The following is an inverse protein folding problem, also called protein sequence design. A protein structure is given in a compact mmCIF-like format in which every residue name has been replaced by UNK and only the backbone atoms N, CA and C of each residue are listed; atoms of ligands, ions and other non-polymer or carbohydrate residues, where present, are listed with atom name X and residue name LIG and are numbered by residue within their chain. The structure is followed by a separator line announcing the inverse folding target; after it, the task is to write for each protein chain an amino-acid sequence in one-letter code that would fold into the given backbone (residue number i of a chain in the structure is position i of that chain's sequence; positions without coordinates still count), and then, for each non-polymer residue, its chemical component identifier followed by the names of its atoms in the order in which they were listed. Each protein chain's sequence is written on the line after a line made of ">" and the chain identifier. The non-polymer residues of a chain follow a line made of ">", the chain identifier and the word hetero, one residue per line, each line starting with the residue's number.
data_IF_764109261534
#
_entry.id   IF_764109261534
#
_cell.length_a   1.000
_cell.length_b   1.000
_cell.length_c   1.000
_cell.angle_alpha   90.00
_cell.angle_beta   90.00
_cell.angle_gamma   90.00
#
_symmetry.space_group_name_H-M   'P 1'
#
loop_
_entity.id
_entity.type
_entity.pdbx_description
1 polymer ?
#
# COMPACT_ATOMS: atom_id res chain seq x y z
N UNK A 1 9.67 -23.51 10.35
CA UNK A 1 9.93 -22.57 9.92
C UNK A 1 8.97 -21.87 9.17
N UNK A 2 8.30 -20.52 9.63
CA UNK A 2 7.02 -20.00 9.43
C UNK A 2 7.86 -19.31 7.85
N UNK A 3 6.40 -19.27 6.52
CA UNK A 3 6.99 -18.24 5.70
C UNK A 3 7.97 -16.97 5.84
N UNK A 4 7.36 -16.36 6.74
CA UNK A 4 7.91 -15.07 7.67
C UNK A 4 9.99 -15.06 7.25
N UNK A 5 10.01 -16.47 8.11
CA UNK A 5 11.95 -16.41 8.39
C UNK A 5 12.51 -15.99 7.16
N UNK A 6 12.06 -16.51 6.27
CA UNK A 6 12.82 -15.96 4.98
C UNK A 6 13.67 -14.26 4.90
N UNK A 7 13.12 -13.39 5.28
CA UNK A 7 12.90 -12.43 6.02
C UNK A 7 13.90 -11.67 6.82
N UNK A 8 14.18 -12.53 7.59
CA UNK A 8 15.00 -12.47 9.29
C UNK A 8 16.22 -11.83 8.41
N UNK A 9 17.05 -12.32 7.18
CA UNK A 9 18.38 -11.68 7.40
C UNK A 9 18.42 -10.01 6.65
N UNK A 10 17.57 -9.98 6.41
CA UNK A 10 17.42 -8.21 5.52
C UNK A 10 16.00 -7.76 6.46
N UNK A 11 16.21 -7.63 7.60
CA UNK A 11 15.43 -7.19 8.46
C UNK A 11 15.92 -5.61 8.50
N UNK A 12 17.21 -5.81 8.98
CA UNK A 12 18.06 -5.01 9.08
C UNK A 12 18.11 -3.30 8.16
N UNK A 13 18.15 -3.57 6.99
CA UNK A 13 17.40 -2.11 5.98
C UNK A 13 16.62 -2.73 5.20
N UNK A 14 15.39 -3.07 5.33
CA UNK A 14 14.64 -3.82 4.23
C UNK A 14 13.97 -2.69 3.23
N UNK A 15 13.75 -1.55 4.20
CA UNK A 15 13.18 -0.68 2.73
C UNK A 15 14.31 -0.37 1.54
N UNK A 16 15.60 0.45 2.36
CA UNK A 16 16.26 0.26 1.61
C UNK A 16 16.91 -0.36 0.83
N UNK A 17 17.16 -2.07 0.71
CA UNK A 17 17.35 -3.11 0.48
C UNK A 17 16.80 -3.60 -0.95
N UNK A 18 15.22 -3.52 -0.56
CA UNK A 18 14.29 -4.28 -1.31
C UNK A 18 13.70 -3.34 -2.66
N UNK A 19 13.91 -2.24 -2.64
CA UNK A 19 14.23 -1.19 -3.97
C UNK A 19 15.39 -0.58 -4.66
N UNK A 20 15.73 -0.72 -5.53
CA UNK A 20 16.57 -0.50 -6.26
C UNK A 20 16.59 1.49 -5.71
N UNK A 21 15.79 2.03 -5.62
CA UNK A 21 15.70 3.48 -5.96
C UNK A 21 14.47 3.46 -4.74
N UNK A 22 14.99 3.32 -3.05
CA UNK A 22 13.91 3.21 -1.96
C UNK A 22 13.38 4.55 -1.70
N UNK A 23 13.65 5.89 -1.95
CA UNK A 23 13.75 6.96 -2.22
C UNK A 23 12.13 7.49 -2.88
N UNK A 24 13.10 7.40 -4.09
CA UNK A 24 11.60 7.89 -5.35
C UNK A 24 10.60 6.47 -5.21
N UNK A 25 11.10 5.01 -5.06
CA UNK A 25 9.21 4.73 -4.49
C UNK A 25 8.59 4.86 -3.60
N UNK A 26 9.50 4.95 -2.48
CA UNK A 26 8.28 5.33 -1.36
C UNK A 26 7.82 7.04 -1.27
N UNK A 27 8.38 7.45 -1.75
CA UNK A 27 8.16 8.97 -1.89
C UNK A 27 6.97 8.73 -2.93
N UNK A 28 7.02 8.15 -3.91
CA UNK A 28 5.69 8.28 -4.94
C UNK A 28 4.61 7.54 -4.64
N UNK A 29 4.75 6.12 -3.56
CA UNK A 29 3.55 5.53 -3.00
C UNK A 29 2.72 7.00 -1.67
N UNK A 30 3.71 7.17 -1.05
CA UNK A 30 3.08 8.11 -0.06
C UNK A 30 2.60 9.00 -0.61
N UNK A 31 3.11 10.06 -1.68
CA UNK A 31 2.21 10.77 -2.67
C UNK A 31 0.35 10.36 -2.94
N UNK A 32 0.69 9.05 -3.53
CA UNK A 32 -0.75 8.61 -3.86
C UNK A 32 -1.53 8.29 -2.79
N UNK A 33 -0.99 7.61 -1.64
CA UNK A 33 -1.59 7.72 -0.35
C UNK A 33 -2.18 9.03 0.10
N UNK A 34 -1.39 10.04 -0.31
CA UNK A 34 -2.19 11.57 0.54
C UNK A 34 -3.56 11.69 -0.74
N UNK A 35 -3.20 11.45 -2.08
CA UNK A 35 -3.87 12.00 -3.23
C UNK A 35 -5.16 11.12 -3.92
N UNK A 36 -4.49 9.85 -3.95
CA UNK A 36 -5.65 8.97 -4.84
C UNK A 36 -7.03 8.87 -3.99
N UNK A 37 -8.37 8.82 -4.40
CA UNK A 37 -8.79 8.96 -3.63
C UNK A 37 -9.48 10.35 -2.90
N UNK A 38 -10.27 10.08 -1.93
CA UNK A 38 -10.12 10.99 -1.01
C UNK A 38 -9.17 11.46 -0.41
N UNK A 39 -8.62 13.55 0.25
CA UNK A 39 -7.40 12.96 0.54
C UNK A 39 -7.29 13.27 1.64
N UNK A 40 -5.63 13.02 2.34
CA UNK A 40 -5.63 12.76 3.33
C UNK A 40 -5.31 14.27 4.37
N UNK A 41 -5.63 14.65 5.55
CA UNK A 41 -5.59 15.79 6.49
C UNK A 41 -4.71 15.95 6.91
N UNK A 42 -3.68 16.84 7.57
CA UNK A 42 -2.80 16.30 8.52
C UNK A 42 -3.05 15.78 9.66
N UNK A 43 -2.65 14.95 10.70
CA UNK A 43 -2.78 14.17 11.78
C UNK A 43 -4.08 13.08 11.49
N UNK A 44 -4.10 12.76 10.10
CA UNK A 44 -5.07 11.74 9.77
C UNK A 44 -4.23 10.25 10.03
N UNK A 45 -4.84 9.58 10.38
CA UNK A 45 -4.10 7.95 10.44
C UNK A 45 -3.94 7.05 9.89
N UNK A 46 -3.10 6.85 9.40
CA UNK A 46 -2.16 5.94 8.28
C UNK A 46 -1.77 4.39 8.92
N UNK A 47 -2.91 3.30 8.81
CA UNK A 47 -2.58 1.89 8.88
C UNK A 47 -2.17 1.03 7.89
N UNK A 48 -0.48 0.85 8.11
CA UNK A 48 0.29 -0.09 6.99
C UNK A 48 0.15 -1.74 6.89
N UNK A 49 -0.60 -2.16 6.44
CA UNK A 49 -0.55 -3.99 6.81
C UNK A 49 0.42 -4.38 5.80
N UNK A 50 1.30 -5.21 6.66
CA UNK A 50 2.59 -6.08 6.28
C UNK A 50 3.57 -4.72 5.51
N UNK A 51 3.73 -3.75 6.26
CA UNK A 51 4.40 -2.57 5.92
C UNK A 51 6.11 -3.21 6.37
N UNK A 52 6.12 -4.19 6.29
CA UNK A 52 8.11 -4.50 6.67
C UNK A 52 8.12 -3.16 7.60
N UNK A 53 9.67 -3.04 7.75
CA UNK A 53 10.31 -2.24 8.21
C UNK A 53 9.75 -0.98 8.63
N UNK A 54 8.38 -0.72 7.68
CA UNK A 54 7.88 0.80 7.85
C UNK A 54 8.01 1.64 7.33
N UNK A 55 8.85 1.79 6.38
CA UNK A 55 9.66 2.71 5.28
C UNK A 55 8.79 3.69 5.07
N UNK A 56 7.82 3.77 4.92
CA UNK A 56 6.54 4.74 4.13
C UNK A 56 6.88 5.58 5.07
N UNK A 57 6.38 5.46 6.50
CA UNK A 57 6.46 6.51 7.90
C UNK A 57 7.28 7.97 6.96
N UNK A 58 8.64 7.56 6.88
CA UNK A 58 9.68 8.67 6.79
C UNK A 58 9.37 9.86 5.44
N UNK A 59 8.16 9.17 4.78
CA UNK A 59 7.25 9.92 3.55
C UNK A 59 6.07 10.50 3.65
N UNK A 60 5.50 10.30 5.14
CA UNK A 60 4.34 10.65 6.10
C UNK A 60 4.57 11.52 6.89
N UNK A 61 5.25 12.49 7.01
CA UNK A 61 5.37 13.46 7.95
C UNK A 61 4.36 14.29 8.55
N UNK A 62 3.22 14.40 7.99
CA UNK A 62 1.93 15.15 8.41
C UNK A 62 0.86 14.25 8.96
N UNK A 63 0.95 12.70 8.48
CA UNK A 63 0.38 11.73 8.97
C UNK A 63 0.31 11.17 10.47
N UNK A 64 -0.13 10.42 10.99
CA UNK A 64 0.10 9.62 12.27
C UNK A 64 0.32 8.41 11.48
N UNK A 65 1.36 7.13 11.06
CA UNK A 65 1.68 6.47 10.98
C UNK A 65 1.98 5.24 11.59
N UNK A 66 0.73 4.12 11.54
CA UNK A 66 0.86 3.24 12.42
C UNK A 66 1.63 2.04 11.42
N UNK A 67 2.43 0.86 11.66
CA UNK A 67 2.56 -0.67 10.73
C UNK A 67 2.38 -1.51 11.56
N UNK A 68 1.96 -2.37 10.71
CA UNK A 68 1.72 -3.75 11.45
C UNK A 68 2.37 -4.78 10.43
N UNK A 69 2.98 -5.67 10.81
CA UNK A 69 3.78 -6.82 10.15
C UNK A 69 4.17 -8.05 10.77
N UNK A 70 4.20 -8.99 10.16
CA UNK A 70 3.78 -10.55 11.14
C UNK A 70 5.47 -10.76 11.56
N UNK A 71 6.46 -10.17 10.45
CA UNK A 71 7.98 -10.61 11.20
C UNK A 71 8.66 -9.53 12.27
N UNK A 72 8.82 -10.16 13.27
CA UNK A 72 9.50 -9.70 14.74
C UNK A 72 10.75 -8.86 14.52
N UNK A 73 11.54 -9.45 13.38
CA UNK A 73 12.67 -8.54 12.99
C UNK A 73 12.90 -7.61 12.03
N UNK A 74 11.06 -7.58 11.58
CA UNK A 74 10.85 -5.89 10.96
C UNK A 74 10.36 -4.97 11.69
N UNK A 75 9.63 -5.63 12.93
CA UNK A 75 9.08 -4.49 13.58
C UNK A 75 10.56 -3.99 14.40
N UNK A 76 11.22 -5.28 14.85
CA UNK A 76 11.64 -4.49 15.63
C UNK A 76 12.89 -3.47 14.72
N UNK A 77 13.34 -3.84 13.78
CA UNK A 77 14.17 -2.82 12.90
C UNK A 77 13.70 -1.38 12.49
N UNK A 78 12.22 -1.18 12.29
CA UNK A 78 11.67 0.11 12.27
C UNK A 78 11.52 0.82 13.61
N UNK A 79 11.12 -0.31 14.60
CA UNK A 79 10.80 0.79 15.97
C UNK A 79 12.42 1.24 16.34
N UNK A 80 13.62 0.56 16.33
CA UNK A 80 14.64 0.85 16.35
C UNK A 80 15.24 2.51 15.95
N UNK A 81 14.36 2.28 14.34
CA UNK A 81 14.15 3.74 13.42
C UNK A 81 13.32 4.87 14.59
N UNK A 82 12.54 4.72 15.58
CA UNK A 82 11.62 5.36 15.90
C UNK A 82 10.38 5.29 15.43
N UNK A 83 9.90 3.95 14.25
CA UNK A 83 8.58 4.23 13.99
C UNK A 83 7.64 3.25 14.64
N UNK A 84 6.32 3.46 15.13
CA UNK A 84 5.32 3.07 15.50
C UNK A 84 5.09 1.86 14.79
N UNK A 85 5.42 0.50 15.26
CA UNK A 85 5.29 -0.66 14.89
C UNK A 85 4.57 -1.66 15.41
N UNK A 86 3.56 -2.66 15.14
CA UNK A 86 2.65 -3.67 15.46
C UNK A 86 3.16 -4.94 15.15
N UNK A 87 3.38 -5.86 15.88
CA UNK A 87 4.00 -7.21 15.22
C UNK A 87 2.47 -8.30 15.44
N UNK A 88 1.96 -8.02 14.03
CA UNK A 88 0.78 -9.24 14.18
C UNK A 88 0.58 -9.58 12.48
N UNK A 89 -0.05 -10.54 12.64
CA UNK A 89 -0.53 -11.02 11.20
C UNK A 89 -1.64 -10.58 10.01
N UNK A 90 -1.67 -9.92 9.47
CA UNK A 90 -2.36 -8.75 8.56
C UNK A 90 -3.84 -9.31 8.40
N UNK A 91 -4.24 -11.08 8.50
CA UNK A 91 -5.55 -11.41 8.38
C UNK A 91 -6.20 -11.45 9.79
N UNK A 92 -5.66 -11.02 11.01
CA UNK A 92 -5.70 -11.47 12.19
C UNK A 92 -5.94 -9.84 12.89
N UNK A 93 -5.10 -9.08 12.47
CA UNK A 93 -5.46 -7.70 12.89
C UNK A 93 -6.35 -7.09 13.13
N UNK A 94 -6.67 -6.50 14.70
CA UNK A 94 -7.86 -5.52 13.82
C UNK A 94 -7.27 -4.35 14.81
N UNK A 95 -7.97 -3.02 13.85
CA UNK A 95 -7.14 -1.50 14.72
C UNK A 95 -7.91 -1.14 15.91
N UNK A 96 -7.36 -1.12 16.95
CA UNK A 96 -7.93 -0.48 18.42
C UNK A 96 -9.09 0.63 18.36
N UNK A 97 -8.58 1.26 17.49
CA UNK A 97 -9.24 2.77 16.80
C UNK A 97 -9.25 2.93 15.64
N UNK A 98 -10.79 3.60 15.28
CA UNK A 98 -10.61 3.86 13.93
C UNK A 98 -9.45 4.77 13.07
N UNK A 99 -9.54 4.46 11.90
CA UNK A 99 -8.20 5.15 11.22
C UNK A 99 -8.83 5.38 9.23
N UNK A 100 -8.15 7.02 9.16
CA UNK A 100 -8.68 7.30 7.94
C UNK A 100 -8.13 6.59 6.58
N UNK A 101 -6.79 6.06 6.71
CA UNK A 101 -6.78 5.32 5.44
C UNK A 101 -5.76 3.76 6.05
N UNK A 102 -5.98 2.43 5.57
CA UNK A 102 -5.40 1.58 5.31
C UNK A 102 -4.52 1.07 4.21
N UNK A 103 -3.57 0.80 4.49
CA UNK A 103 -2.88 0.64 3.31
C UNK A 103 -2.18 -0.83 3.24
N UNK A 104 -2.16 -1.23 2.09
CA UNK A 104 -1.88 -2.65 1.81
C UNK A 104 -0.47 -3.18 0.74
N UNK A 105 0.10 -3.14 0.71
CA UNK A 105 1.37 -2.78 -0.30
C UNK A 105 1.87 -4.19 -0.50
N UNK A 106 1.84 -4.82 -1.89
CA UNK A 106 2.70 -6.17 -2.28
C UNK A 106 1.90 -7.25 -1.07
N UNK A 107 1.02 -7.20 -0.49
CA UNK A 107 0.92 -7.82 0.46
C UNK A 107 -1.06 -8.61 0.49
N UNK A 108 -1.47 -8.24 -0.17
CA UNK A 108 -2.31 -8.62 -0.68
C UNK A 108 -3.22 -10.17 -1.02
N UNK A 109 -1.53 -10.82 -1.34
CA UNK A 109 -1.82 -12.12 -1.45
C UNK A 109 -1.76 -13.15 -0.68
N UNK A 110 -0.94 -12.31 0.52
CA UNK A 110 -0.97 -13.15 1.91
C UNK A 110 -2.69 -13.07 2.76
N UNK A 111 -3.44 -12.69 2.13
CA UNK A 111 -4.71 -12.75 2.43
C UNK A 111 -5.24 -13.60 2.47
N UNK A 112 -5.60 -14.73 3.15
CA UNK A 112 -6.24 -16.04 3.39
C UNK A 112 -7.62 -16.29 2.98
N UNK A 113 -8.18 -15.00 3.08
CA UNK A 113 -9.60 -14.82 2.14
C UNK A 113 -9.77 -12.91 1.78
N UNK A 114 -9.54 -12.83 0.85
CA UNK A 114 -9.54 -11.19 0.57
C UNK A 114 -10.91 -10.89 0.70
N UNK A 115 -11.98 -11.20 0.23
CA UNK A 115 -12.82 -10.74 0.97
C UNK A 115 -13.16 -10.35 2.21
N UNK A 116 -12.96 -11.54 3.14
CA UNK A 116 -13.17 -11.46 4.45
C UNK A 116 -12.14 -10.65 5.08
N UNK A 117 -10.80 -10.43 4.43
CA UNK A 117 -9.83 -8.87 4.76
C UNK A 117 -10.78 -7.66 4.83
N UNK A 118 -11.17 -7.44 3.27
CA UNK A 118 -11.55 -6.23 2.94
C UNK A 118 -13.04 -6.08 4.25
N UNK A 119 -13.89 -7.22 4.37
CA UNK A 119 -14.96 -6.54 5.84
C UNK A 119 -14.48 -5.93 6.59
N UNK A 120 -13.30 -6.69 6.89
CA UNK A 120 -12.81 -6.19 8.43
C UNK A 120 -12.06 -5.12 8.75
N UNK A 121 -11.09 -4.88 7.42
CA UNK A 121 -10.79 -3.62 7.21
C UNK A 121 -11.60 -2.47 7.10
N UNK A 122 -12.62 -2.72 6.40
CA UNK A 122 -14.00 -1.94 6.31
C UNK A 122 -14.48 -1.57 7.91
N UNK A 123 -14.48 -2.17 8.33
CA UNK A 123 -15.04 -2.02 9.87
C UNK A 123 -14.66 -0.94 10.84
N UNK A 124 -13.21 -0.79 10.72
CA UNK A 124 -12.33 0.27 10.98
C UNK A 124 -11.49 1.18 10.00
N UNK A 125 -11.56 1.28 8.88
CA UNK A 125 -11.42 2.44 7.82
C UNK A 125 -11.80 3.16 7.51
N UNK A 126 -11.88 4.73 7.72
CA UNK A 126 -12.97 5.87 7.82
C UNK A 126 -12.93 6.08 6.04
N UNK A 127 -11.98 6.89 5.90
CA UNK A 127 -11.92 7.32 4.30
C UNK A 127 -11.23 6.23 3.04
N UNK A 128 -10.84 5.77 3.61
CA UNK A 128 -9.99 4.62 1.76
C UNK A 128 -9.46 3.60 2.41
N UNK A 129 -9.12 2.45 1.68
CA UNK A 129 -8.15 1.48 1.73
C UNK A 129 -7.26 1.89 0.33
N UNK A 130 -6.15 2.01 0.57
CA UNK A 130 -4.92 1.73 -0.74
C UNK A 130 -4.42 0.50 -0.85
N UNK A 131 -4.36 -0.06 -1.95
CA UNK A 131 -3.24 -1.09 -1.71
C UNK A 131 -2.73 -1.33 -3.20
N UNK A 132 -1.43 -2.37 -3.90
CA UNK A 132 -1.49 -2.58 -5.44
C UNK A 132 -2.31 -3.67 -5.76
N UNK A 133 -2.59 -3.50 -7.47
CA UNK A 133 -3.35 -4.98 -7.77
C UNK A 133 -1.85 -5.22 -9.18
N UNK A 134 -1.58 -6.56 -9.01
CA UNK A 134 -1.39 -7.05 -10.14
C UNK A 134 -2.45 -7.88 -11.47
N UNK A 135 -2.73 -6.46 -12.08
CA UNK A 135 -3.81 -7.28 -12.92
C UNK A 135 -4.13 -9.07 -13.76
N UNK A 136 -2.59 -9.72 -13.98
CA UNK A 136 -2.49 -10.37 -14.17
C UNK A 136 -3.26 -11.68 -13.17
N UNK A 137 -2.97 -11.62 -11.87
CA UNK A 137 -3.40 -12.35 -10.71
C UNK A 137 -4.75 -12.28 -10.33
N UNK A 138 -5.34 -10.60 -10.79
CA UNK A 138 -6.29 -10.39 -10.35
C UNK A 138 -7.32 -9.94 -11.04
N UNK A 139 -9.15 -10.52 -10.91
CA UNK A 139 -9.77 -10.19 -11.86
C UNK A 139 -10.05 -8.56 -11.46
N UNK A 140 -10.27 -7.47 -11.47
CA UNK A 140 -10.65 -5.95 -11.17
C UNK A 140 -12.01 -6.35 -11.02
N UNK A 141 -12.53 -7.09 -11.71
CA UNK A 141 -14.30 -7.10 -11.16
C UNK A 141 -14.76 -7.59 -10.16
N UNK A 142 -13.88 -8.88 -9.30
CA UNK A 142 -13.75 -10.02 -8.56
C UNK A 142 -13.58 -8.64 -7.10
N UNK A 143 -12.25 -8.02 -6.92
CA UNK A 143 -12.00 -7.16 -6.37
C UNK A 143 -12.60 -6.10 -6.25
N UNK A 144 -13.81 -5.76 -7.11
CA UNK A 144 -14.65 -4.51 -6.61
C UNK A 144 -16.00 -4.61 -5.89
N UNK A 145 -15.93 -6.17 -6.51
CA UNK A 145 -16.88 -6.87 -5.77
C UNK A 145 -17.17 -6.70 -4.33
N UNK A 146 -15.75 -7.92 -4.15
CA UNK A 146 -15.33 -7.79 -2.52
C UNK A 146 -15.20 -5.75 -1.38
N UNK A 147 -14.72 -5.18 -2.67
CA UNK A 147 -14.73 -3.71 -1.78
C UNK A 147 -15.92 -3.70 -1.78
N UNK A 148 -17.08 -3.10 -2.50
CA UNK A 148 -18.45 -3.21 -2.67
C UNK A 148 -19.08 -3.80 -1.42
N UNK A 149 -18.80 -4.88 -1.10
CA UNK A 149 -19.28 -5.51 -0.13
C UNK A 149 -18.94 -5.48 1.41
N UNK A 150 -17.83 -4.59 1.58
CA UNK A 150 -17.07 -4.10 2.30
C UNK A 150 -17.62 -2.86 3.11
N UNK A 151 -18.46 -1.87 2.00
CA UNK A 151 -18.51 -0.42 1.92
C UNK A 151 -17.98 0.33 0.91
N UNK A 152 -17.19 -0.16 0.41
CA UNK A 152 -16.42 0.47 -0.43
C UNK A 152 -17.12 0.58 -1.91
N UNK A 153 -17.78 1.51 -2.67
CA UNK A 153 -18.00 1.67 -3.55
C UNK A 153 -17.47 2.82 -4.83
N UNK A 154 -16.40 3.12 -4.27
CA UNK A 154 -15.91 3.96 -5.17
C UNK A 154 -14.26 3.37 -5.61
N UNK A 155 -13.95 3.01 -6.42
CA UNK A 155 -12.36 2.85 -6.68
C UNK A 155 -11.87 3.16 -7.85
N UNK A 156 -11.13 3.96 -7.69
CA UNK A 156 -9.78 4.67 -8.41
C UNK A 156 -8.99 3.71 -8.38
N UNK A 157 -7.95 3.53 -9.63
CA UNK A 157 -7.16 3.47 -10.31
C UNK A 157 -5.86 4.25 -10.83
N UNK A 158 -4.86 3.91 -10.01
CA UNK A 158 -3.53 5.06 -11.18
C UNK A 158 -2.43 3.86 -11.56
N UNK A 159 -1.98 3.71 -12.45
CA UNK A 159 -0.69 3.26 -13.20
C UNK A 159 0.79 3.17 -11.95
N UNK A 160 1.32 2.72 -11.70
CA UNK A 160 2.63 2.76 -11.11
C UNK A 160 3.96 2.32 -11.73
N UNK A 161 4.31 3.52 -12.23
CA UNK A 161 5.51 3.22 -13.27
C UNK A 161 6.76 2.97 -12.31
N UNK A 162 6.96 3.16 -11.42
CA UNK A 162 8.08 3.34 -10.57
C UNK A 162 8.95 1.90 -10.24
N UNK A 163 9.87 1.32 -11.19
CA UNK A 163 10.50 -0.22 -10.49
C UNK A 163 11.01 -0.30 -9.54
N UNK A 164 10.52 -1.73 -9.45
CA UNK A 164 11.24 -1.88 -7.89
C UNK A 164 12.84 -2.84 -7.92
N UNK A 165 13.38 -3.14 -9.09
CA UNK A 165 14.17 -3.39 -9.18
C UNK A 165 15.61 -2.76 -10.26
N UNK A 166 15.26 -1.34 -10.54
CA UNK A 166 16.15 -0.90 -11.29
C UNK A 166 15.69 0.48 -11.30
N UNK A 167 16.85 1.36 -11.28
CA UNK A 167 16.87 2.71 -11.46
C UNK A 167 16.55 3.33 -12.71
N UNK A 168 16.08 3.99 -12.73
CA UNK A 168 15.41 4.86 -13.86
C UNK A 168 16.28 5.97 -14.08
N UNK A 169 16.83 6.39 -15.38
CA UNK A 169 17.11 7.16 -15.63
C UNK A 169 16.18 8.71 -15.25
N UNK A 170 16.52 9.73 -14.99
CA UNK A 170 15.69 10.87 -14.64
C UNK A 170 14.49 11.28 -15.86
N UNK A 171 14.79 11.58 -17.16
CA UNK A 171 14.48 12.14 -17.97
C UNK A 171 12.80 10.54 -18.55
N UNK A 172 13.31 9.90 -18.69
CA UNK A 172 12.90 8.49 -18.61
C UNK A 172 11.59 8.45 -17.35
N UNK A 173 12.30 8.56 -16.05
CA UNK A 173 11.03 8.55 -14.97
C UNK A 173 9.78 9.57 -15.23
N UNK A 174 10.44 10.61 -15.52
CA UNK A 174 9.48 12.06 -15.80
C UNK A 174 8.17 11.76 -16.93
N UNK A 175 9.14 10.98 -18.17
CA UNK A 175 8.21 10.40 -19.21
C UNK A 175 7.35 9.43 -19.15
N UNK A 176 7.45 8.87 -17.65
CA UNK A 176 6.40 7.94 -17.49
C UNK A 176 5.75 7.86 -16.44
N UNK A 177 6.13 9.31 -15.81
CA UNK A 177 4.87 9.81 -14.93
C UNK A 177 4.07 10.72 -15.66
N UNK A 178 4.39 11.33 -16.54
CA UNK A 178 3.93 11.88 -17.70
C UNK A 178 2.53 10.90 -18.05
N UNK A 179 3.38 9.65 -18.62
CA UNK A 179 2.49 9.05 -19.14
C UNK A 179 1.08 8.41 -17.66
N UNK A 180 0.96 8.35 -16.80
CA UNK A 180 0.37 7.72 -15.68
C UNK A 180 -0.97 8.47 -15.69
N UNK A 181 -0.55 10.00 -16.40
CA UNK A 181 -1.74 11.03 -16.52
C UNK A 181 -2.79 10.54 -17.91
N UNK A 182 -2.42 9.79 -18.68
CA UNK A 182 -2.84 9.38 -20.06
C UNK A 182 -2.97 7.99 -19.63
N UNK A 183 -4.59 8.05 -19.45
CA UNK A 183 -5.55 6.83 -19.35
C UNK A 183 -5.08 5.65 -20.48
N UNK A 184 -5.38 6.03 -21.71
CA UNK A 184 -5.38 4.67 -22.44
C UNK A 184 -4.00 3.97 -23.10
N UNK A 185 -2.95 4.77 -22.83
CA UNK A 185 -1.56 4.46 -23.13
C UNK A 185 -1.68 3.70 -22.01
N UNK A 186 -1.50 4.26 -20.73
CA UNK A 186 -1.28 3.62 -19.26
C UNK A 186 -1.46 2.37 -19.18
N UNK A 187 -2.83 2.15 -19.53
CA UNK A 187 -3.06 0.98 -19.76
C UNK A 187 -2.57 -0.28 -20.25
N UNK A 188 -2.07 0.47 -21.79
CA UNK A 188 -1.67 -1.09 -22.27
C UNK A 188 -0.20 -0.74 -21.91
N UNK A 189 0.52 -0.40 -21.15
CA UNK A 189 1.54 -0.53 -20.36
C UNK A 189 1.48 -1.00 -19.36
N UNK A 190 0.66 -1.21 -18.54
CA UNK A 190 0.09 -1.94 -17.70
C UNK A 190 -0.26 -3.48 -17.94
N UNK A 191 -0.54 -3.80 -19.03
CA UNK A 191 -0.67 -5.47 -19.59
C UNK A 191 0.69 -5.95 -20.26
N UNK A 192 1.98 -4.78 -19.34
CA UNK A 192 2.82 -5.31 -19.88
C UNK A 192 3.65 -5.99 -18.44
N UNK A 193 3.97 -4.81 -17.82
CA UNK A 193 4.87 -5.40 -16.31
C UNK A 193 4.78 -4.63 -15.03
N UNK A 194 3.84 -3.48 -14.92
CA UNK A 194 3.13 -2.87 -13.89
C UNK A 194 2.08 -3.39 -12.99
N UNK A 195 1.90 -2.60 -11.58
CA UNK A 195 0.78 -2.61 -10.89
C UNK A 195 0.22 -1.70 -11.26
N UNK A 196 -0.83 -1.20 -10.63
CA UNK A 196 -2.18 -0.31 -10.20
C UNK A 196 -2.07 -0.24 -8.75
N UNK A 197 -1.84 1.00 -8.58
CA UNK A 197 -2.41 1.58 -6.94
C UNK A 197 -3.59 1.45 -7.12
N UNK A 198 -4.71 1.00 -6.60
CA UNK A 198 -6.24 1.07 -6.17
C UNK A 198 -6.18 1.54 -4.81
N UNK A 199 -7.44 3.15 -5.05
CA UNK A 199 -7.93 3.62 -3.72
C UNK A 199 -9.45 3.48 -4.13
N UNK A 200 -9.74 2.53 -2.88
CA UNK A 200 -11.25 1.88 -2.85
C UNK A 200 -11.60 3.04 -1.34
N UNK A 201 -13.33 3.72 -1.69
CA UNK A 201 -13.28 4.72 -0.57
C UNK A 201 -14.62 4.35 -0.66
N UNK A 202 -15.34 4.90 0.13
CA UNK A 202 -17.17 4.85 0.55
C UNK A 202 -17.86 6.37 -0.24
N UNK A 203 -18.76 6.27 -0.77
CA UNK A 203 -19.16 7.48 -1.35
C UNK A 203 -19.48 8.98 -0.10
N UNK A 204 -19.15 9.84 -0.28
CA UNK A 204 -19.29 10.74 0.69
C UNK A 204 -21.11 11.03 0.29
N UNK A 205 -21.83 10.62 1.10
CA UNK A 205 -23.22 11.50 1.02
C UNK A 205 -23.27 13.07 1.16
N UNK A 206 -23.36 13.65 -0.07
CA UNK A 206 -23.27 15.24 -0.15
C UNK A 206 -24.30 15.82 0.70
#
# INVERSE_FOLDING_TARGET
>A
MTSWDKYADKAGDWSGEQYADARTYLARRAELVRSLGPRLAPGDIVLDLACGDGGLADFLPEQRYVGVDASEDMVAAGCRRGRELVQADLNDYEAPEPVQTTTIFRAIYYARDRRALFLKIGGYTEKKIIFDLNPRQYSLADVRADLHAAGFDQLETRPFFVPQTRVLPLPVGLGLRGLERVRPLAELVLRVRFTFLCAASRRVEA
#
